data_IF_040890689981
#
_entry.id   IF_040890689981
#
_cell.length_a   1.000
_cell.length_b   1.000
_cell.length_c   1.000
_cell.angle_alpha   90.00
_cell.angle_beta   90.00
_cell.angle_gamma   90.00
#
_symmetry.space_group_name_H-M   'P 1'
#
loop_
_entity.id
_entity.type
_entity.pdbx_description
1 polymer ?
#
# COMPACT_ATOMS: atom_id res chain seq x y z
N UNK A 1 -5.39 2.28 -14.17
CA UNK A 1 -4.99 2.16 -13.02
C UNK A 1 -5.32 3.57 -12.29
N UNK A 2 -6.57 3.72 -11.27
CA UNK A 2 -6.81 4.71 -10.77
C UNK A 2 -6.48 4.79 -9.92
N UNK A 3 -4.88 5.59 -9.61
CA UNK A 3 -3.77 5.44 -8.23
C UNK A 3 -3.18 6.81 -8.77
N UNK A 4 -3.48 8.01 -7.89
CA UNK A 4 -2.30 9.56 -8.15
C UNK A 4 -0.94 9.12 -8.70
N UNK A 5 -0.71 9.50 -9.66
CA UNK A 5 0.79 9.77 -10.44
C UNK A 5 1.45 10.57 -9.79
N UNK A 6 1.89 10.15 -8.41
CA UNK A 6 2.64 10.57 -7.36
C UNK A 6 3.89 10.66 -7.80
N UNK A 7 4.85 11.57 -8.47
CA UNK A 7 6.39 11.39 -8.49
C UNK A 7 6.91 11.28 -7.55
N UNK A 8 6.74 11.34 -6.24
CA UNK A 8 7.10 11.28 -4.97
C UNK A 8 6.38 11.35 -3.81
N UNK A 9 6.91 9.91 -2.94
CA UNK A 9 6.23 9.77 -1.92
C UNK A 9 6.28 8.44 -1.06
N UNK A 10 5.54 8.04 0.20
CA UNK A 10 5.76 6.78 0.69
C UNK A 10 6.09 5.68 -0.17
N UNK A 11 7.15 5.18 0.25
CA UNK A 11 7.78 3.83 -0.57
C UNK A 11 7.62 2.60 0.51
N UNK A 12 6.39 1.71 0.23
CA UNK A 12 5.85 0.35 1.02
C UNK A 12 6.26 -0.77 -0.04
N UNK A 13 6.85 -1.86 0.65
CA UNK A 13 6.98 -3.15 0.23
C UNK A 13 5.40 -3.58 0.48
N UNK A 14 4.87 -4.21 -0.09
CA UNK A 14 4.12 -5.21 -0.82
C UNK A 14 4.01 -6.21 -1.32
N UNK A 15 3.87 -7.52 -0.67
CA UNK A 15 3.85 -8.69 -1.42
C UNK A 15 5.16 -9.23 -2.28
N UNK A 16 6.20 -8.33 -1.56
CA UNK A 16 7.73 -8.45 -2.32
C UNK A 16 8.17 -7.28 -3.25
N UNK A 17 6.90 -6.50 -3.57
CA UNK A 17 7.11 -5.65 -4.72
C UNK A 17 6.94 -4.27 -3.76
N UNK A 18 7.77 -3.45 -4.00
CA UNK A 18 8.00 -2.01 -3.91
C UNK A 18 6.92 -0.98 -4.76
N UNK A 19 5.90 -0.56 -3.55
CA UNK A 19 4.51 0.48 -4.52
C UNK A 19 5.12 1.84 -3.85
N UNK A 20 4.45 3.08 -4.31
CA UNK A 20 4.53 4.32 -3.98
C UNK A 20 3.14 4.52 -3.57
N UNK A 21 3.15 5.16 -2.16
CA UNK A 21 2.26 5.57 -1.25
C UNK A 21 2.19 6.91 -1.21
N UNK A 22 0.69 8.18 -1.79
CA UNK A 22 1.04 9.56 -1.29
C UNK A 22 1.71 9.94 0.06
N UNK A 23 1.06 8.99 1.54
CA UNK A 23 1.81 9.17 2.97
C UNK A 23 2.28 8.15 3.49
N UNK A 24 2.60 7.99 4.44
CA UNK A 24 2.96 6.87 5.45
C UNK A 24 1.49 6.21 6.08
N UNK A 25 0.36 7.18 6.01
CA UNK A 25 -0.42 6.52 6.33
C UNK A 25 -1.28 5.73 5.89
N UNK A 26 -1.15 6.06 4.15
CA UNK A 26 -2.22 4.93 3.28
C UNK A 26 -1.48 4.11 3.44
N UNK A 27 0.00 3.74 3.41
CA UNK A 27 0.28 2.42 3.34
C UNK A 27 0.18 1.38 4.35
N UNK A 28 0.01 2.07 5.25
CA UNK A 28 -0.43 1.56 6.84
C UNK A 28 -1.50 1.10 6.54
N UNK A 29 -2.67 2.11 6.43
CA UNK A 29 -3.61 1.43 6.31
C UNK A 29 -4.39 -0.31 5.22
N UNK A 30 -3.91 0.65 3.67
CA UNK A 30 -3.29 -0.38 2.61
C UNK A 30 -2.93 -1.97 3.27
N UNK A 31 -1.58 -2.30 4.62
CA UNK A 31 -1.58 -2.81 4.94
C UNK A 31 -2.44 -3.61 5.60
N UNK A 32 -2.91 -2.84 6.51
CA UNK A 32 -4.22 -3.61 7.40
C UNK A 32 -5.60 -4.21 7.23
N UNK A 33 -5.73 -3.39 5.81
CA UNK A 33 -6.81 -4.09 4.92
C UNK A 33 -6.38 -5.37 4.43
N UNK A 34 -5.31 -5.41 3.70
CA UNK A 34 -4.45 -6.44 2.79
C UNK A 34 -3.99 -7.43 4.05
N UNK A 35 -3.70 -6.96 5.55
CA UNK A 35 -3.76 -8.08 6.43
C UNK A 35 -4.96 -9.15 6.35
N UNK A 36 -6.03 -8.15 6.87
CA UNK A 36 -7.35 -9.25 6.89
C UNK A 36 -7.84 -9.82 5.61
N UNK A 37 -7.30 -9.51 4.56
CA UNK A 37 -8.07 -10.38 3.45
C UNK A 37 -7.21 -11.88 3.46
N UNK A 38 -5.95 -12.16 3.80
CA UNK A 38 -4.88 -13.34 4.52
C UNK A 38 -5.61 -14.17 5.29
N UNK A 39 -6.36 -13.50 6.52
CA UNK A 39 -6.62 -14.45 7.40
C UNK A 39 -8.32 -15.42 6.99
N UNK A 40 -8.88 -14.68 6.10
CA UNK A 40 -10.16 -15.44 5.52
C UNK A 40 -10.50 -16.71 5.24
N UNK A 41 -9.08 -17.19 5.02
CA UNK A 41 -9.16 -18.50 4.41
C UNK A 41 -9.20 -19.91 5.57
#
# INVERSE_FOLDING_TARGET
MYGYLTSSGYKGLVCGRWMLFATDTEYYEYMREHEEERHAD
#
